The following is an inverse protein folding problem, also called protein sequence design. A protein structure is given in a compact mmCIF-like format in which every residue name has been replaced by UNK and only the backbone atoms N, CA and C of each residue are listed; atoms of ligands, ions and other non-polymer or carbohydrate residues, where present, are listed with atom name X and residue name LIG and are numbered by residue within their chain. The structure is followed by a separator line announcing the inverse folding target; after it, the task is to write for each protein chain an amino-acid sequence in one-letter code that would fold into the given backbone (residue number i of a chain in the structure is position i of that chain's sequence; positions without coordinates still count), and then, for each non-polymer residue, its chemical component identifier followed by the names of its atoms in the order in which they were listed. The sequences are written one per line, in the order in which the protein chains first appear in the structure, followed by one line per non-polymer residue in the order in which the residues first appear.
data_IF_897818665825
#
_entry.id   IF_897818665825
#
_cell.length_a   1.000
_cell.length_b   1.000
_cell.length_c   1.000
_cell.angle_alpha   90.00
_cell.angle_beta   90.00
_cell.angle_gamma   90.00
#
_symmetry.space_group_name_H-M   'P 1'
#
loop_
_entity.id
_entity.type
_entity.pdbx_description
1 polymer ?
#
# COMPACT_ATOMS: atom_id res chain seq x y z
N UNK A 1 -1.82 6.60 -13.34
CA UNK A 1 -3.21 5.78 -12.74
C UNK A 1 -3.12 5.60 -11.41
N UNK A 2 -4.10 5.38 -10.42
CA UNK A 2 -4.32 5.80 -9.02
C UNK A 2 -4.64 4.08 -8.93
N UNK A 3 -3.57 3.29 -7.57
CA UNK A 3 -3.79 2.04 -7.27
C UNK A 3 -4.17 2.23 -5.73
N UNK A 4 -5.22 1.15 -5.60
CA UNK A 4 -5.87 0.73 -4.14
C UNK A 4 -4.74 0.55 -3.62
N UNK A 5 -4.39 1.03 -2.35
CA UNK A 5 -3.12 0.21 -1.22
C UNK A 5 -3.46 0.52 -0.08
N UNK A 6 -2.98 -0.78 0.47
CA UNK A 6 -3.27 -0.90 1.68
C UNK A 6 -1.91 -1.54 2.86
N UNK A 7 -1.24 -0.65 3.52
CA UNK A 7 0.26 -0.97 3.67
C UNK A 7 0.38 -0.35 4.98
N UNK A 8 0.78 -1.45 5.53
CA UNK A 8 1.34 -0.98 7.51
C UNK A 8 2.76 -0.97 7.52
N UNK A 9 3.81 -0.20 7.57
CA UNK A 9 4.96 -0.28 7.53
C UNK A 9 5.40 -0.35 9.28
N UNK A 10 5.97 -0.62 9.67
CA UNK A 10 7.05 -0.86 11.43
C UNK A 10 8.09 -0.38 10.43
N UNK A 11 8.63 0.26 11.74
CA UNK A 11 9.92 1.46 11.33
C UNK A 11 10.89 1.33 12.77
N UNK A 12 11.99 1.09 12.56
CA UNK A 12 12.85 1.27 13.67
C UNK A 12 14.57 1.05 12.80
N UNK A 13 14.06 2.08 11.97
CA UNK A 13 15.14 2.78 11.15
C UNK A 13 15.05 4.20 11.40
N UNK A 14 16.27 4.90 11.59
CA UNK A 14 16.87 6.27 11.95
C UNK A 14 16.61 7.10 10.54
N UNK A 15 16.64 6.66 9.17
CA UNK A 15 16.82 6.78 8.17
C UNK A 15 15.58 5.92 6.99
N UNK A 16 14.42 5.90 7.23
CA UNK A 16 13.73 5.03 6.53
C UNK A 16 13.77 4.70 4.94
N UNK A 17 14.27 6.23 4.19
CA UNK A 17 14.20 6.86 3.06
C UNK A 17 15.34 6.20 2.44
N UNK A 18 16.17 6.40 3.02
CA UNK A 18 18.15 5.75 2.67
C UNK A 18 17.79 4.22 2.32
N UNK A 19 17.42 3.87 3.42
CA UNK A 19 17.46 2.14 3.69
C UNK A 19 16.23 1.64 2.58
N UNK A 20 15.09 2.38 2.01
CA UNK A 20 14.00 1.98 0.79
C UNK A 20 15.27 1.86 -0.54
N UNK A 21 15.97 2.98 -0.57
CA UNK A 21 16.85 3.63 -1.50
C UNK A 21 17.97 3.13 -2.06
N UNK A 22 18.29 2.08 -0.91
CA UNK A 22 19.65 1.51 -1.20
C UNK A 22 19.52 -0.20 -2.14
N UNK A 23 18.07 -0.31 -2.62
CA UNK A 23 17.87 -1.62 -3.08
C UNK A 23 17.56 -2.86 -2.09
N UNK A 24 17.00 -2.90 -1.18
CA UNK A 24 16.43 -3.60 -0.23
C UNK A 24 16.19 -5.00 0.03
N UNK A 25 17.04 -5.81 0.44
CA UNK A 25 16.50 -7.75 0.03
C UNK A 25 15.44 -7.86 1.03
N UNK A 26 14.67 -8.37 0.10
CA UNK A 26 13.44 -9.36 1.64
C UNK A 26 14.06 -10.69 2.08
N UNK A 27 14.13 -10.42 3.12
CA UNK A 27 13.97 -11.55 4.34
C UNK A 27 12.37 -12.70 4.14
N UNK A 28 12.73 -13.58 3.36
CA UNK A 28 11.42 -13.83 3.54
C UNK A 28 11.09 -15.05 4.37
N UNK A 29 11.93 -15.37 4.85
CA UNK A 29 11.52 -16.14 6.44
C UNK A 29 10.98 -15.00 7.68
N UNK A 30 12.00 -13.99 7.74
CA UNK A 30 11.28 -12.79 8.83
C UNK A 30 9.40 -12.57 8.26
N UNK A 31 9.86 -12.49 6.87
CA UNK A 31 8.12 -11.38 6.43
C UNK A 31 7.19 -12.61 6.40
N UNK A 32 7.61 -13.74 6.09
CA UNK A 32 6.55 -14.95 6.71
C UNK A 32 6.35 -14.88 7.88
N UNK A 33 6.83 -15.03 9.12
CA UNK A 33 7.24 -14.76 10.02
C UNK A 33 6.36 -13.36 10.90
N UNK A 34 6.56 -12.39 10.33
CA UNK A 34 5.45 -11.33 10.40
C UNK A 34 4.12 -11.36 9.92
N UNK A 35 3.77 -11.66 8.53
CA UNK A 35 2.55 -11.79 8.59
C UNK A 35 1.91 -13.14 9.17
N UNK A 36 2.77 -14.18 9.65
CA UNK A 36 1.62 -15.27 10.58
C UNK A 36 1.52 -14.78 11.95
N UNK A 37 2.10 -13.41 12.56
CA UNK A 37 1.09 -12.80 13.70
C UNK A 37 -0.19 -12.24 13.44
N UNK A 38 -0.32 -12.14 12.01
CA UNK A 38 -2.00 -11.19 12.18
C UNK A 38 -2.80 -12.76 11.53
N UNK A 39 -2.37 -13.56 11.48
CA UNK A 39 -3.66 -14.64 11.29
C UNK A 39 -3.66 -16.07 12.00
N UNK A 40 -2.89 -15.66 13.12
CA UNK A 40 -3.17 -16.54 14.49
C UNK A 40 -2.63 -18.06 14.71
N UNK A 41 -3.20 -18.55 14.21
CA UNK A 41 -3.19 -20.44 14.12
C UNK A 41 -2.97 -20.73 12.59
N UNK A 42 -3.24 -19.79 11.90
CA UNK A 42 -3.08 -19.89 10.39
C UNK A 42 -1.68 -20.41 9.62
N UNK A 43 -1.64 -21.17 8.53
CA UNK A 43 -0.14 -21.49 7.97
C UNK A 43 -0.22 -20.84 6.75
N UNK A 44 0.54 -19.98 6.88
CA UNK A 44 1.18 -19.14 5.86
C UNK A 44 2.01 -19.97 5.08
N UNK A 45 1.97 -19.86 3.42
CA UNK A 45 2.80 -20.95 2.76
C UNK A 45 3.38 -19.39 1.36
N UNK A 46 4.45 -19.48 1.30
CA UNK A 46 5.20 -18.50 0.34
C UNK A 46 4.79 -18.71 -1.11
N UNK A 47 3.75 -17.85 -2.03
CA UNK A 47 3.80 -18.23 -3.31
C UNK A 47 4.52 -18.13 -4.71
N UNK A 48 4.88 -16.65 -4.58
CA UNK A 48 5.54 -15.73 -5.33
C UNK A 48 6.31 -14.32 -5.00
N UNK A 49 7.86 -14.12 -5.19
CA UNK A 49 8.63 -12.59 -5.60
C UNK A 49 7.36 -11.49 -6.18
N UNK A 50 7.69 -10.76 -5.37
CA UNK A 50 6.97 -9.98 -6.38
C UNK A 50 7.33 -8.26 -5.63
N UNK A 51 6.78 -7.12 -6.42
CA UNK A 51 7.02 -5.89 -5.63
C UNK A 51 5.68 -5.31 -5.24
N UNK A 52 5.84 -3.97 -4.49
CA UNK A 52 4.84 -3.65 -3.57
C UNK A 52 3.96 -3.22 -4.22
N UNK A 53 4.34 -2.39 -5.36
CA UNK A 53 3.64 -2.17 -6.03
C UNK A 53 2.61 -2.76 -6.95
N UNK A 54 2.72 -4.23 -7.32
CA UNK A 54 2.10 -5.26 -7.76
C UNK A 54 1.02 -5.81 -6.69
N UNK A 55 1.89 -5.76 -5.51
CA UNK A 55 1.19 -6.17 -4.37
C UNK A 55 -0.31 -5.31 -3.95
N UNK A 56 0.21 -3.66 -4.07
CA UNK A 56 -0.68 -2.79 -3.59
C UNK A 56 -2.35 -3.02 -4.78
N UNK A 57 -1.68 -3.36 -6.22
CA UNK A 57 -2.69 -3.43 -7.09
C UNK A 57 -3.34 -4.93 -7.09
N UNK A 58 -2.66 -5.66 -6.45
CA UNK A 58 -3.51 -6.83 -6.27
C UNK A 58 -5.26 -7.07 -5.47
N UNK A 59 -5.95 -7.68 -6.07
CA UNK A 59 -7.64 -7.81 -5.73
C UNK A 59 -7.44 -9.33 -5.19
N UNK A 60 -6.77 -9.65 -4.78
CA UNK A 60 -6.70 -11.23 -4.27
C UNK A 60 -6.61 -11.02 -2.84
N UNK A 61 -7.04 -12.40 -2.14
CA UNK A 61 -6.93 -13.14 -0.67
C UNK A 61 -5.79 -13.06 -0.14
N UNK A 62 -4.41 -13.10 -0.62
CA UNK A 62 -3.36 -13.10 -0.17
C UNK A 62 -3.01 -12.35 0.75
N UNK A 63 -2.20 -12.24 1.73
CA UNK A 63 -1.04 -11.21 2.24
C UNK A 63 0.26 -11.08 1.74
N UNK A 64 0.94 -9.62 1.60
CA UNK A 64 2.27 -9.67 1.26
C UNK A 64 3.19 -8.90 2.45
N UNK A 65 3.96 -9.13 2.38
CA UNK A 65 5.45 -9.17 3.18
C UNK A 65 6.68 -9.00 3.12
N UNK A 66 7.14 -7.85 3.67
CA UNK A 66 8.54 -7.48 3.20
C UNK A 66 9.20 -7.12 4.55
N UNK A 67 10.50 -7.76 4.81
CA UNK A 67 11.29 -7.43 5.48
C UNK A 67 12.77 -7.09 5.24
N UNK A 68 13.04 -6.17 5.85
CA UNK A 68 14.78 -5.26 5.12
C UNK A 68 15.05 -5.26 6.60
N UNK A 69 15.59 -5.69 7.25
CA UNK A 69 16.34 -5.25 8.73
C UNK A 69 15.45 -4.55 9.68
N UNK A 70 15.43 -3.17 9.41
CA UNK A 70 14.73 -2.68 10.56
C UNK A 70 13.80 -1.85 9.96
N UNK A 71 13.31 -2.05 8.66
CA UNK A 71 11.87 -1.61 8.51
C UNK A 71 11.46 -2.99 8.24
N UNK A 72 9.94 -3.24 7.94
CA UNK A 72 9.20 -3.96 7.99
C UNK A 72 7.83 -3.65 7.33
N UNK A 73 7.16 -4.33 6.04
CA UNK A 73 5.67 -3.77 5.69
C UNK A 73 4.52 -5.13 5.43
N UNK A 74 3.72 -4.98 6.08
CA UNK A 74 2.67 -5.67 5.33
C UNK A 74 1.65 -5.23 4.37
N UNK A 75 0.78 -5.62 3.50
CA UNK A 75 0.25 -5.33 2.53
C UNK A 75 -0.79 -6.26 2.42
N UNK A 76 -1.86 -6.01 2.93
CA UNK A 76 -3.24 -6.62 2.93
C UNK A 76 -4.40 -5.54 3.20
N UNK A 77 -5.65 -6.25 2.76
CA UNK A 77 -6.95 -5.64 3.16
C UNK A 77 -7.47 -5.65 4.52
N UNK A 78 -6.65 -6.42 5.41
CA UNK A 78 -7.07 -5.91 6.58
C UNK A 78 -6.98 -5.09 7.43
N UNK A 79 -6.25 -4.39 7.08
CA UNK A 79 -6.07 -3.34 7.39
C UNK A 79 -6.53 -1.97 6.93
N UNK A 80 -7.51 -1.92 6.28
CA UNK A 80 -8.70 -1.50 5.37
C UNK A 80 -9.75 -0.86 6.13
N UNK A 81 -9.50 0.31 6.83
CA UNK A 81 -9.99 1.14 7.61
C UNK A 81 -10.66 2.55 7.25
N UNK A 82 -11.26 3.45 7.49
CA UNK A 82 -12.10 4.64 7.55
C UNK A 82 -11.34 5.21 9.11
N UNK A 83 -11.18 3.93 10.34
CA UNK A 83 -10.70 5.08 11.66
C UNK A 83 -9.81 3.81 11.82
N UNK A 84 -8.29 4.59 11.28
CA UNK A 84 -7.13 4.01 11.51
C UNK A 84 -6.92 3.90 13.01
N UNK A 85 -7.44 4.89 14.08
CA UNK A 85 -6.49 4.85 15.55
C UNK A 85 -7.28 3.35 16.22
N UNK A 86 -8.11 2.52 15.83
CA UNK A 86 -8.83 1.87 16.68
C UNK A 86 -7.78 0.09 16.21
N UNK A 87 -6.57 0.75 15.24
CA UNK A 87 -5.56 -0.16 14.70
C UNK A 87 -4.25 -0.43 16.44
N UNK A 88 -4.62 0.79 17.05
CA UNK A 88 -3.64 0.67 18.18
C UNK A 88 -3.16 -0.06 18.96
N UNK A 89 -4.04 -1.15 19.19
CA UNK A 89 -3.96 -2.34 20.10
C UNK A 89 -3.32 -3.87 18.92
N UNK A 90 -3.92 -3.73 17.70
CA UNK A 90 -3.64 -4.61 16.79
C UNK A 90 -2.16 -4.60 16.61
N UNK A 91 -1.46 -3.31 16.54
CA UNK A 91 -0.25 -2.77 16.18
C UNK A 91 0.50 -3.56 17.46
N UNK A 92 0.52 -3.12 18.35
CA UNK A 92 1.25 -3.51 19.67
C UNK A 92 1.33 -5.04 19.74
N UNK A 93 -0.07 -5.87 19.26
CA UNK A 93 -0.30 -6.97 19.13
C UNK A 93 0.86 -8.04 18.12
N UNK A 94 0.99 -7.30 17.10
CA UNK A 94 1.83 -7.40 15.80
C UNK A 94 3.13 -7.20 16.26
N UNK A 95 3.76 -6.76 16.62
CA UNK A 95 5.28 -6.30 16.86
C UNK A 95 5.68 -4.98 17.79
N UNK A 96 6.83 -5.06 18.39
CA UNK A 96 6.91 -3.53 19.22
C UNK A 96 7.74 -2.66 17.86
N UNK A 97 7.95 -1.64 17.63
CA UNK A 97 8.68 -0.67 16.89
C UNK A 97 8.81 0.78 16.87
N UNK A 98 9.79 1.52 16.98
CA UNK A 98 9.93 2.70 17.25
C UNK A 98 9.00 3.67 16.38
N UNK A 99 8.46 3.31 15.01
CA UNK A 99 7.06 3.70 14.63
C UNK A 99 6.62 2.86 13.83
N UNK A 100 5.48 3.23 13.71
CA UNK A 100 4.73 2.33 13.00
C UNK A 100 3.50 3.58 11.95
N UNK A 101 3.41 2.80 10.19
CA UNK A 101 2.39 3.88 9.70
C UNK A 101 1.46 3.06 8.83
N UNK A 102 0.43 3.55 8.97
CA UNK A 102 -0.83 2.90 7.77
C UNK A 102 -0.96 4.24 6.50
N UNK A 103 -1.08 3.89 5.39
CA UNK A 103 -1.78 3.85 4.33
C UNK A 103 -2.82 3.41 3.66
N UNK A 104 -4.25 4.01 3.29
CA UNK A 104 -5.29 3.36 2.99
C UNK A 104 -5.74 4.00 1.54
N UNK A 105 -5.08 3.55 0.57
CA UNK A 105 -5.99 4.28 -0.71
C UNK A 105 -6.79 3.81 -1.20
N UNK A 106 -8.31 4.37 -1.55
CA UNK A 106 -9.63 3.76 -2.02
C UNK A 106 -9.81 4.95 -3.24
N UNK A 107 -9.29 4.64 -4.27
CA UNK A 107 -9.59 5.52 -5.78
C UNK A 107 -11.03 5.41 -6.18
N UNK A 108 -11.98 4.65 -5.82
CA UNK A 108 -13.12 4.62 -6.33
C UNK A 108 -14.07 5.24 -5.28
N UNK A 109 -13.18 5.67 -4.65
CA UNK A 109 -14.39 6.56 -3.47
C UNK A 109 -13.59 7.43 -3.36
N UNK A 110 -12.39 7.68 -4.11
CA UNK A 110 -11.48 9.44 -3.45
C UNK A 110 -11.50 9.17 -2.32
N UNK A 111 -11.00 8.31 -1.51
CA UNK A 111 -11.25 8.33 -0.19
C UNK A 111 -9.40 7.70 0.13
N UNK A 112 -8.83 8.53 1.40
CA UNK A 112 -7.72 8.15 1.83
C UNK A 112 -7.70 8.16 3.16
N UNK A 113 -6.71 7.20 3.65
CA UNK A 113 -6.61 6.84 4.79
C UNK A 113 -4.56 6.67 5.50
N UNK A 114 -4.13 7.96 6.51
CA UNK A 114 -3.03 7.39 6.77
C UNK A 114 -3.03 8.06 8.18
N UNK A 115 -2.03 6.77 8.79
CA UNK A 115 -2.33 6.95 10.77
C UNK A 115 -0.48 7.13 10.72
N UNK A 116 -0.06 7.56 12.02
CA UNK A 116 1.26 7.17 12.60
C UNK A 116 1.25 7.20 14.02
N UNK A 117 2.03 5.88 14.76
CA UNK A 117 2.32 5.54 15.54
C UNK A 117 3.23 5.63 16.19
N UNK A 118 3.90 6.14 17.45
CA UNK A 118 5.31 5.99 17.78
C UNK A 118 5.55 5.65 18.90
N UNK A 119 6.39 5.00 19.49
CA UNK A 119 6.40 3.84 20.63
C UNK A 119 5.52 2.94 21.44
N UNK A 120 4.05 3.05 20.80
CA UNK A 120 2.70 2.35 20.45
C UNK A 120 2.05 3.38 20.53
N UNK A 121 2.26 4.28 20.74
CA UNK A 121 1.09 5.59 21.01
C UNK A 121 0.85 6.11 19.53
N UNK A 122 -0.50 6.59 19.41
CA UNK A 122 -1.24 7.55 17.93
C UNK A 122 -0.77 8.74 18.17
N UNK A 123 0.12 9.30 17.11
CA UNK A 123 0.59 10.58 17.06
C UNK A 123 -0.32 11.28 16.20
N UNK A 124 -0.99 10.85 15.01
CA UNK A 124 -1.52 11.56 14.05
C UNK A 124 -2.36 10.05 13.25
N UNK A 125 -3.47 10.36 13.11
CA UNK A 125 -4.45 9.60 12.40
C UNK A 125 -5.72 10.39 11.26
N UNK A 126 -5.65 10.19 10.19
CA UNK A 126 -6.60 10.81 8.96
C UNK A 126 -7.46 9.86 8.49
N UNK A 127 -8.53 10.00 8.48
CA UNK A 127 -9.35 9.34 7.17
C UNK A 127 -10.13 10.29 6.75
N UNK A 128 -10.48 10.42 5.13
CA UNK A 128 -11.36 11.52 4.40
C UNK A 128 -12.08 10.61 3.16
N UNK A 129 -12.88 10.82 2.70
CA UNK A 129 -13.19 11.10 1.36
C UNK A 129 -13.55 12.70 0.95
N UNK A 130 -13.66 13.01 -0.28
CA UNK A 130 -13.96 14.11 -0.97
C UNK A 130 -14.92 15.35 0.48
N UNK A 131 -15.58 14.48 0.68
CA UNK A 131 -16.78 15.67 1.37
C UNK A 131 -17.00 15.18 3.00
N UNK A 132 -16.50 14.27 3.27
CA UNK A 132 -16.72 13.20 4.56
C UNK A 132 -15.13 13.18 5.64
N UNK A 133 -15.23 14.13 6.38
CA UNK A 133 -13.91 13.64 7.06
C UNK A 133 -14.50 12.54 8.28
N UNK A 134 -13.91 11.14 8.29
CA UNK A 134 -14.10 10.10 8.98
C UNK A 134 -13.70 10.52 10.17
N UNK A 135 -11.78 10.42 10.40
CA UNK A 135 -11.35 10.59 11.24
C UNK A 135 -10.42 11.84 11.32
N UNK A 136 -10.10 12.53 12.59
CA UNK A 136 -8.95 13.97 12.66
C UNK A 136 -8.30 13.43 13.59
N UNK A 137 -7.64 12.65 14.10
CA UNK A 137 -6.98 12.64 15.54
C UNK A 137 -5.73 13.18 15.81
N UNK A 138 -5.02 13.86 16.76
CA UNK A 138 -3.55 13.89 17.02
C UNK A 138 -3.17 15.56 15.89
N UNK A 139 -2.41 15.51 16.39
CA UNK A 139 -1.49 16.74 15.76
C UNK A 139 -1.30 16.92 14.42
N UNK A 140 -1.82 17.84 13.91
CA UNK A 140 -1.43 17.64 11.72
C UNK A 140 0.18 18.22 11.97
N UNK A 141 0.87 17.11 10.98
CA UNK A 141 2.19 17.40 10.41
C UNK A 141 2.84 18.89 9.74
N UNK A 142 3.87 19.26 9.63
CA UNK A 142 4.04 20.47 8.83
C UNK A 142 3.60 20.03 7.39
N UNK A 143 3.71 19.07 6.39
CA UNK A 143 3.38 18.56 4.93
C UNK A 143 1.87 18.64 4.75
N UNK A 144 0.80 18.55 6.10
CA UNK A 144 -0.54 18.68 5.68
C UNK A 144 -0.72 20.42 5.20
N UNK A 145 -0.30 21.13 6.25
CA UNK A 145 -0.16 22.41 5.98
C UNK A 145 -0.84 22.78 4.57
N UNK A 146 0.09 23.37 3.51
CA UNK A 146 -0.46 23.42 2.14
C UNK A 146 -1.76 22.41 1.68
N UNK A 147 -2.19 21.84 2.17
CA UNK A 147 -3.29 21.02 1.64
C UNK A 147 -4.22 21.86 2.49
N UNK A 148 -4.32 21.89 3.85
CA UNK A 148 -5.61 22.78 4.90
C UNK A 148 -5.26 24.24 3.94
N UNK A 149 -4.55 25.19 3.93
CA UNK A 149 -4.52 26.23 2.44
C UNK A 149 -5.30 26.11 1.80
N UNK A 150 -5.31 25.14 1.01
CA UNK A 150 -5.91 24.96 0.04
C UNK A 150 -4.99 24.90 -1.63
N UNK A 151 -3.49 24.95 -1.06
CA UNK A 151 -2.69 24.48 -2.14
C UNK A 151 -2.67 23.78 -2.83
N UNK A 152 -3.44 22.53 -2.67
CA UNK A 152 -3.46 21.35 -3.60
C UNK A 152 -5.35 20.80 -3.91
N UNK A 153 -5.76 21.97 -4.93
CA UNK A 153 -7.44 21.82 -4.92
C UNK A 153 -8.16 20.65 -5.37
N UNK A 154 -8.90 20.44 -5.05
CA UNK A 154 -9.67 19.66 -5.46
C UNK A 154 -10.01 19.74 -7.09
N UNK A 155 -9.48 18.74 -7.87
CA UNK A 155 -9.81 18.76 -9.44
C UNK A 155 -11.15 17.70 -9.58
N UNK A 156 -12.15 18.66 -10.87
CA UNK A 156 -13.49 18.40 -10.71
C UNK A 156 -13.31 17.69 -11.96
N UNK A 157 -14.23 16.47 -12.59
CA UNK A 157 -14.55 16.46 -14.03
C UNK A 157 -15.63 17.51 -14.87
N UNK A 158 -14.63 17.81 -16.16
CA UNK A 158 -15.40 18.55 -17.04
C UNK A 158 -17.52 18.82 -16.73
N UNK A 159 -17.63 20.25 -16.53
CA UNK A 159 -19.48 19.99 -16.40
C UNK A 159 -19.93 19.24 -14.49
N UNK A 160 -18.79 19.06 -13.88
CA UNK A 160 -19.13 19.08 -12.36
C UNK A 160 -19.02 19.86 -11.61
N UNK A 161 -20.04 20.13 -11.42
CA UNK A 161 -20.36 21.81 -10.06
C UNK A 161 -19.61 21.43 -8.78
N UNK A 162 -18.35 22.34 -8.29
CA UNK A 162 -17.95 21.66 -7.12
C UNK A 162 -18.83 21.74 -6.03
N UNK A 163 -18.50 20.38 -5.18
CA UNK A 163 -19.40 20.53 -3.90
C UNK A 163 -19.02 21.48 -3.00
N UNK A 164 -19.83 22.03 -1.99
CA UNK A 164 -19.91 23.11 -1.42
C UNK A 164 -19.17 22.98 0.05
N UNK A 165 -19.40 21.68 0.30
CA UNK A 165 -18.63 20.94 1.74
C UNK A 165 -17.31 20.19 1.48
N UNK A 166 -17.22 20.45 0.18
CA UNK A 166 -15.75 19.39 -0.36
C UNK A 166 -14.51 19.97 0.83
N UNK A 167 -13.85 19.00 0.96
CA UNK A 167 -12.59 18.97 1.14
C UNK A 167 -11.36 19.97 0.23
N UNK A 168 -10.31 21.16 0.72
CA UNK A 168 -9.42 22.03 -0.28
C UNK A 168 -8.98 21.01 -0.52
N UNK A 169 -8.77 19.67 -0.84
CA UNK A 169 -7.96 19.00 -1.28
C UNK A 169 -8.81 17.08 -1.77
N UNK A 170 -7.62 16.77 -2.44
CA UNK A 170 -8.49 15.01 -2.61
C UNK A 170 -8.10 14.52 -1.38
N UNK A 171 -8.37 13.54 -0.53
CA UNK A 171 -7.92 12.92 0.51
C UNK A 171 -6.85 11.74 0.35
N UNK A 172 -7.15 11.09 -0.93
CA UNK A 172 -5.80 10.09 -1.03
C UNK A 172 -4.41 10.62 -1.49
N UNK A 173 -4.15 12.12 -1.94
CA UNK A 173 -3.42 12.70 -2.21
C UNK A 173 -2.47 13.15 -0.81
N UNK A 174 -3.57 13.23 0.43
CA UNK A 174 -2.70 14.01 1.04
C UNK A 174 -1.96 12.63 1.94
N UNK A 175 -2.66 11.64 2.01
CA UNK A 175 -2.44 10.17 2.32
C UNK A 175 -1.18 9.84 1.59
N UNK A 176 -1.35 9.78 0.59
CA UNK A 176 -0.38 9.75 -0.57
C UNK A 176 1.39 10.31 0.35
N UNK A 177 0.96 11.84 0.17
CA UNK A 177 1.75 12.65 1.12
C UNK A 177 2.35 12.29 2.24
N UNK A 178 1.43 11.71 2.99
CA UNK A 178 1.73 11.05 3.91
C UNK A 178 3.26 10.39 3.91
N UNK A 179 2.98 9.19 3.56
CA UNK A 179 3.48 8.06 2.88
C UNK A 179 4.97 8.58 2.74
N UNK A 180 4.60 9.53 1.50
CA UNK A 180 6.17 9.89 0.90
C UNK A 180 7.12 10.89 1.80
N UNK A 181 6.14 11.55 2.67
CA UNK A 181 7.11 12.47 4.07
C UNK A 181 7.63 11.13 4.67
N UNK A 182 7.22 10.15 5.21
CA UNK A 182 7.64 9.46 6.31
C UNK A 182 8.76 7.81 5.17
N UNK A 183 8.32 7.74 4.24
CA UNK A 183 8.98 6.75 3.44
C UNK A 183 9.33 6.58 2.05
N UNK A 184 9.41 8.08 1.36
CA UNK A 184 10.35 8.31 0.79
C UNK A 184 9.58 7.81 -1.21
N UNK A 185 7.87 7.57 -0.61
CA UNK A 185 7.23 7.03 -1.89
C UNK A 185 5.36 6.86 -2.22
N UNK A 186 4.67 6.96 -3.19
CA UNK A 186 3.44 6.68 -3.21
C UNK A 186 3.50 6.38 -4.26
N UNK A 187 1.57 5.90 -4.45
CA UNK A 187 1.63 4.75 -5.33
C UNK A 187 1.17 5.52 -6.87
N UNK A 188 0.40 6.22 -6.58
CA UNK A 188 -0.61 7.04 -7.59
C UNK A 188 1.11 7.44 -8.93
N UNK A 189 0.84 7.21 -10.23
CA UNK A 189 1.69 7.92 -11.34
C UNK A 189 1.09 8.79 -12.10
N UNK A 190 1.76 9.96 -12.59
CA UNK A 190 3.07 9.41 -12.30
C UNK A 190 4.24 9.82 -10.94
N UNK A 191 5.06 9.56 -10.77
CA UNK A 191 6.14 9.65 -9.61
C UNK A 191 6.85 10.79 -9.71
N UNK A 192 7.09 11.67 -8.99
CA UNK A 192 8.23 13.00 -8.97
C UNK A 192 9.44 11.69 -9.00
N UNK A 193 10.56 12.75 -9.72
CA UNK A 193 11.66 12.76 -10.10
C UNK A 193 12.42 12.12 -8.54
N UNK A 194 12.21 12.84 -7.02
CA UNK A 194 12.70 12.41 -5.71
C UNK A 194 11.61 11.07 -4.73
N UNK A 195 10.41 10.55 -5.90
CA UNK A 195 9.76 9.79 -5.41
C UNK A 195 10.86 8.28 -5.45
N UNK A 196 10.53 7.97 -4.50
CA UNK A 196 11.06 6.24 -4.32
C UNK A 196 9.80 5.33 -5.69
N UNK A 197 10.63 4.69 -6.52
CA UNK A 197 9.65 3.60 -7.10
C UNK A 197 9.11 2.45 -5.94
N UNK A 198 7.72 2.12 -5.54
CA UNK A 198 7.42 1.20 -5.20
C UNK A 198 7.76 0.09 -5.97
N UNK A 199 8.02 -0.07 -7.16
CA UNK A 199 8.24 -1.67 -8.04
C UNK A 199 9.30 -1.78 -7.83
N UNK A 200 10.19 -1.19 -6.49
CA UNK A 200 11.63 -1.65 -6.86
C UNK A 200 11.53 -2.02 -5.15
N UNK A 201 10.65 -2.23 -4.56
CA UNK A 201 10.52 -2.75 -3.04
C UNK A 201 10.14 -4.07 -3.37
N UNK A 202 10.73 -5.18 -2.78
CA UNK A 202 10.35 -6.18 -2.85
C UNK A 202 9.34 -6.85 -1.77
N UNK A 203 8.48 -7.77 -1.97
CA UNK A 203 7.77 -8.26 -1.01
C UNK A 203 7.56 -9.87 -1.22
N UNK A 204 6.69 -11.25 -0.77
CA UNK A 204 6.79 -11.96 -1.08
C UNK A 204 5.16 -11.95 -0.97
N UNK A 205 4.36 -12.99 -1.50
CA UNK A 205 2.92 -13.16 -0.94
C UNK A 205 2.85 -14.87 -0.66
N UNK A 206 2.27 -14.46 0.29
CA UNK A 206 1.94 -15.56 1.18
C UNK A 206 -0.13 -16.39 1.00
N UNK A 207 0.05 -17.28 0.71
CA UNK A 207 -1.45 -17.94 0.68
C UNK A 207 -1.47 -18.32 1.99
N UNK A 208 -3.03 -18.36 2.49
CA UNK A 208 -3.48 -18.24 3.88
C UNK A 208 -4.21 -19.48 3.95
N UNK A 209 -3.81 -20.51 5.09
CA UNK A 209 -4.25 -22.13 4.50
C UNK A 209 -4.81 -22.35 6.51
N UNK A 210 -5.37 -23.26 6.62
CA UNK A 210 -6.25 -23.56 7.62
C UNK A 210 -4.89 -24.50 8.64
N UNK A 211 -4.84 -24.14 9.98
CA UNK A 211 -4.05 -24.62 11.10
C UNK A 211 -3.47 -25.89 11.22
N UNK A 212 -3.93 -26.39 10.31
CA UNK A 212 -4.03 -28.48 10.39
C UNK A 212 -3.29 -28.24 8.95
N UNK A 213 -3.10 -27.62 8.02
CA UNK A 213 -2.42 -27.64 7.08
C UNK A 213 -0.67 -27.95 6.75
N UNK A 214 -0.32 -29.12 6.71
CA UNK A 214 0.90 -29.05 6.33
C UNK A 214 1.36 -29.15 5.03
N UNK A 215 2.41 -27.86 5.04
CA UNK A 215 2.98 -27.62 3.78
C UNK A 215 3.84 -28.70 3.15
N UNK A 216 3.72 -29.20 2.17
CA UNK A 216 4.46 -30.25 1.49
C UNK A 216 5.44 -29.54 0.46
N UNK A 217 6.65 -30.47 -0.21
CA UNK A 217 7.48 -30.40 -0.71
C UNK A 217 7.12 -29.74 -2.12
N UNK A 218 6.33 -30.38 -2.18
CA UNK A 218 5.56 -29.70 -3.56
C UNK A 218 4.94 -28.20 -3.59
N UNK A 219 4.78 -27.53 -2.09
CA UNK A 219 4.65 -25.85 -2.43
C UNK A 219 5.71 -25.56 -2.34
N UNK A 220 6.91 -26.13 -1.72
CA UNK A 220 8.02 -25.20 -1.83
C UNK A 220 8.73 -25.09 -3.21
N UNK A 221 8.46 -26.20 -3.80
CA UNK A 221 9.04 -26.72 -5.18
C UNK A 221 8.04 -25.68 -6.17
N UNK A 222 6.71 -24.99 -6.10
CA UNK A 222 6.08 -24.25 -7.07
C UNK A 222 6.70 -23.29 -6.59
N UNK A 223 6.94 -22.34 -5.21
CA UNK A 223 7.46 -21.31 -4.49
C UNK A 223 8.79 -20.85 -5.66
N UNK A 224 10.22 -22.37 -5.65
CA UNK A 224 11.42 -21.98 -5.72
C UNK A 224 10.81 -21.76 -7.42
N UNK A 225 10.15 -22.73 -7.88
CA UNK A 225 10.14 -22.57 -9.50
C UNK A 225 9.40 -21.11 -10.13
N UNK A 226 8.52 -20.33 -9.18
CA UNK A 226 8.08 -19.11 -9.17
C UNK A 226 9.35 -18.08 -9.26
N UNK A 227 10.36 -18.49 -8.36
CA UNK A 227 11.63 -17.44 -8.81
C UNK A 227 12.07 -17.18 -9.28
N UNK A 228 12.15 -18.44 -10.33
CA UNK A 228 12.99 -18.73 -11.17
C UNK A 228 12.54 -18.07 -12.74
N UNK A 229 11.53 -18.30 -12.80
CA UNK A 229 10.57 -17.51 -13.81
C UNK A 229 10.64 -16.22 -13.83
N UNK A 230 10.28 -15.32 -12.12
CA UNK A 230 10.39 -14.06 -12.43
C UNK A 230 12.17 -13.41 -12.38
N UNK A 231 12.75 -14.32 -12.39
CA UNK A 231 14.06 -13.83 -12.07
C UNK A 231 14.67 -14.12 -13.90
N UNK A 232 14.03 -15.02 -14.88
CA UNK A 232 13.96 -14.97 -16.40
C UNK A 232 13.79 -13.93 -16.80
N UNK A 233 13.00 -13.12 -16.47
CA UNK A 233 12.18 -12.08 -17.18
C UNK A 233 13.50 -10.56 -17.64
N UNK A 234 14.12 -10.85 -16.75
CA UNK A 234 15.12 -9.93 -16.98
C UNK A 234 16.09 -10.01 -18.26
N UNK A 235 15.92 -11.26 -18.90
CA UNK A 235 17.24 -11.63 -20.12
C UNK A 235 16.07 -11.44 -21.71
N UNK A 236 16.26 -10.60 -22.23
CA UNK A 236 16.14 -10.55 -24.03
C UNK A 236 15.22 -9.59 -24.22
N UNK A 237 14.93 -8.20 -24.38
CA UNK A 237 14.29 -7.13 -25.17
C UNK A 237 14.46 -7.18 -26.39
N UNK A 238 13.73 -7.84 -27.43
CA UNK A 238 14.03 -8.14 -29.26
C UNK A 238 12.72 -9.11 -29.61
N UNK A 239 11.66 -7.73 -30.30
CA UNK A 239 11.30 -8.14 -31.08
C UNK A 239 9.81 -8.20 -31.40
N UNK A 240 8.88 -8.10 -32.05
CA UNK A 240 7.78 -8.07 -32.30
C UNK A 240 6.45 -9.25 -32.75
N UNK A 241 5.69 -9.56 -32.02
CA UNK A 241 4.32 -10.07 -33.42
C UNK A 241 3.20 -9.54 -32.70
N UNK A 242 2.52 -8.80 -33.42
CA UNK A 242 0.83 -8.40 -33.43
C UNK A 242 0.34 -9.78 -33.83
N UNK A 243 -0.49 -9.95 -32.50
CA UNK A 243 -2.18 -10.68 -32.95
C UNK A 243 -3.25 -9.76 -32.25
N UNK A 244 -3.89 -9.58 -33.10
CA UNK A 244 -5.40 -8.98 -32.29
C UNK A 244 -6.45 -10.04 -31.65
N UNK A 245 -6.86 -9.76 -30.67
CA UNK A 245 -8.44 -10.30 -29.87
C UNK A 245 -9.21 -9.52 -29.68
N UNK A 246 -10.37 -9.81 -29.51
CA UNK A 246 -11.57 -8.91 -30.02
C UNK A 246 -11.88 -8.02 -28.56
N UNK A 247 -12.20 -7.20 -28.56
CA UNK A 247 -13.30 -5.96 -27.90
C UNK A 247 -14.20 -6.57 -26.90
N UNK A 248 -14.13 -6.36 -25.29
CA UNK A 248 -14.98 -7.06 -24.23
C UNK A 248 -15.64 -5.94 -24.48
N UNK A 249 -17.59 -6.39 -24.26
CA UNK A 249 -18.92 -6.02 -24.01
C UNK A 249 -18.62 -4.78 -22.78
N UNK A 250 -19.70 -3.29 -23.14
CA UNK A 250 -19.20 -2.49 -22.37
C UNK A 250 -20.15 -2.29 -21.39
N UNK A 251 -19.15 -2.03 -20.17
CA UNK A 251 -19.69 -2.79 -18.25
C UNK A 251 -21.04 -1.58 -18.36
N UNK A 252 -21.95 -1.79 -17.38
CA UNK A 252 -22.68 -0.41 -17.19
C UNK A 252 -21.72 0.36 -16.55
N UNK A 253 -22.31 2.00 -16.45
CA UNK A 253 -21.58 2.83 -15.93
C UNK A 253 -22.37 2.89 -14.58
N UNK A 254 -21.53 2.23 -13.46
CA UNK A 254 -21.45 2.54 -12.35
C UNK A 254 -20.88 3.91 -12.42
N UNK A 255 -20.93 4.91 -10.88
CA UNK A 255 -20.69 6.50 -10.64
C UNK A 255 -18.88 6.58 -11.13
N UNK A 256 -18.53 6.72 -12.37
CA UNK A 256 -17.38 6.95 -12.87
C UNK A 256 -16.51 8.15 -11.95
N UNK A 257 -16.02 8.59 -11.41
CA UNK A 257 -14.92 9.71 -11.08
C UNK A 257 -15.34 10.88 -11.32
N UNK A 258 -16.03 11.54 -10.03
CA UNK A 258 -16.43 13.49 -9.95
C UNK A 258 -15.41 13.71 -10.12
N UNK A 259 -14.32 12.92 -8.85
CA UNK A 259 -12.85 13.80 -8.75
C UNK A 259 -12.14 13.28 -9.89
N UNK A 260 -11.16 13.70 -10.41
CA UNK A 260 -9.93 13.24 -11.13
C UNK A 260 -8.89 13.52 -9.85
N UNK A 261 -8.17 12.23 -9.38
CA UNK A 261 -6.72 12.98 -9.12
C UNK A 261 -5.69 12.80 -9.84
N UNK A 262 -4.88 13.92 -9.68
CA UNK A 262 -3.59 14.00 -9.68
C UNK A 262 -2.89 14.37 -11.38
N UNK A 263 -2.46 16.25 -10.62
CA UNK A 263 -1.61 16.40 -11.83
C UNK A 263 -0.86 17.47 -11.35
#
# INVERSE_FOLDING_TARGET
MSARAVTLWFIDSDDPIAQLSADPLNDVVAAQKLAATIYGDRVLVPVADTDLATAAAAADAHVYAGWYGRLSVLCCSLFDTTEPSTLTRTLASIRPSSAATLLVTDPDRSAGAFARWEHGELRRSFAADPVTIFEDSGLPYPFERPFWAGEHPLRYAPGVPAEPLALPFHPQELAEQANREWLGFRFTTPLADTDLDPARIPVTAFAIHPADYVPAEEDWARYQGNLTVSGSAVADDGADAASGSPAPPPKRRGRLARYFGFG
#
